data_IF_458775395252
#
_entry.id   IF_458775395252
#
_cell.length_a   1.000
_cell.length_b   1.000
_cell.length_c   1.000
_cell.angle_alpha   90.00
_cell.angle_beta   90.00
_cell.angle_gamma   90.00
#
_symmetry.space_group_name_H-M   'P 1'
#
loop_
_entity.id
_entity.type
_entity.pdbx_description
1 polymer ?
#
# COMPACT_ATOMS: atom_id res chain seq x y z
N UNK A 1 -9.57 -37.70 18.63
CA UNK A 1 -8.66 -38.28 17.86
C UNK A 1 -8.87 -37.82 16.69
N UNK A 2 -8.41 -36.63 16.11
CA UNK A 2 -8.49 -36.46 14.83
C UNK A 2 -7.40 -35.26 14.21
N UNK A 3 -6.74 -36.89 13.65
CA UNK A 3 -5.58 -36.01 12.82
C UNK A 3 -5.69 -35.25 11.45
N UNK A 4 -5.58 -33.97 11.83
CA UNK A 4 -5.77 -32.98 10.28
C UNK A 4 -4.56 -33.50 9.79
N UNK A 5 -4.39 -34.35 8.52
CA UNK A 5 -3.33 -34.30 7.16
C UNK A 5 -3.29 -33.35 6.80
N UNK A 6 -1.73 -33.19 7.26
CA UNK A 6 -1.42 -32.05 6.06
C UNK A 6 -1.05 -32.69 4.98
N UNK A 7 -1.71 -32.48 3.98
CA UNK A 7 -1.59 -33.42 2.19
C UNK A 7 0.04 -32.46 1.72
N UNK A 8 0.62 -33.84 1.80
CA UNK A 8 1.78 -32.88 0.51
C UNK A 8 1.83 -33.30 -0.44
N UNK A 9 1.58 -31.53 -1.17
CA UNK A 9 1.48 -31.40 -2.48
C UNK A 9 2.58 -31.89 -3.24
N UNK A 10 1.22 -32.51 -4.20
CA UNK A 10 2.37 -33.37 -5.31
C UNK A 10 3.08 -32.21 -5.90
N UNK A 11 4.36 -33.26 -6.54
CA UNK A 11 4.91 -32.02 -7.44
C UNK A 11 4.71 -31.65 -8.39
N UNK A 12 3.55 -31.87 -9.34
CA UNK A 12 2.68 -31.34 -10.03
C UNK A 12 2.09 -29.63 -9.72
N UNK A 13 1.56 -29.97 -8.41
CA UNK A 13 0.79 -29.01 -7.56
C UNK A 13 1.63 -27.95 -7.80
N UNK A 14 2.81 -28.48 -6.58
CA UNK A 14 4.05 -27.47 -6.38
C UNK A 14 4.44 -26.72 -7.87
N UNK A 15 4.38 -27.23 -9.15
CA UNK A 15 4.75 -26.54 -9.79
C UNK A 15 3.91 -25.51 -10.43
N UNK A 16 2.54 -25.97 -10.43
CA UNK A 16 1.23 -25.13 -10.96
C UNK A 16 1.61 -24.16 -10.03
N UNK A 17 1.66 -23.92 -8.65
CA UNK A 17 1.62 -22.66 -7.64
C UNK A 17 3.16 -22.01 -8.14
N UNK A 18 4.49 -21.98 -8.48
CA UNK A 18 4.57 -21.26 -9.15
C UNK A 18 5.11 -20.99 -10.01
N UNK A 19 4.03 -21.37 -11.03
CA UNK A 19 4.25 -21.01 -12.93
C UNK A 19 3.05 -19.72 -12.14
N UNK A 20 2.11 -19.69 -11.26
CA UNK A 20 1.24 -18.55 -11.13
C UNK A 20 1.72 -17.37 -10.42
N UNK A 21 3.14 -17.96 -9.67
CA UNK A 21 3.55 -16.98 -9.10
C UNK A 21 4.81 -16.14 -9.78
N UNK A 22 5.19 -16.87 -11.06
CA UNK A 22 5.90 -16.10 -11.84
C UNK A 22 4.79 -15.38 -13.04
N UNK A 23 3.76 -15.90 -13.25
CA UNK A 23 2.94 -15.56 -14.21
C UNK A 23 2.65 -13.83 -13.54
N UNK A 24 2.33 -13.60 -11.87
CA UNK A 24 1.82 -12.90 -11.00
C UNK A 24 3.10 -11.71 -11.10
N UNK A 25 4.46 -11.97 -11.06
CA UNK A 25 5.23 -11.28 -10.87
C UNK A 25 5.70 -10.81 -12.64
N UNK A 26 5.42 -11.41 -13.54
CA UNK A 26 5.70 -11.03 -14.88
C UNK A 26 4.48 -10.20 -15.24
N UNK A 27 3.25 -9.85 -14.43
CA UNK A 27 2.14 -9.43 -14.84
C UNK A 27 2.49 -7.50 -14.67
N UNK A 28 1.57 -6.32 -15.41
CA UNK A 28 1.87 -5.05 -15.57
C UNK A 28 1.86 -4.20 -13.94
N UNK A 29 0.64 -5.22 -13.38
CA UNK A 29 0.78 -4.87 -12.06
C UNK A 29 1.61 -4.53 -11.47
N UNK A 30 2.44 -5.31 -11.21
CA UNK A 30 3.84 -6.18 -10.09
C UNK A 30 4.70 -5.67 -11.11
N UNK A 31 5.31 -5.36 -12.35
CA UNK A 31 6.55 -5.30 -12.85
C UNK A 31 7.04 -4.00 -12.56
N UNK A 32 6.05 -2.82 -12.17
CA UNK A 32 7.20 -1.52 -11.96
C UNK A 32 7.45 -1.63 -10.26
N UNK A 33 7.68 -2.94 -9.59
CA UNK A 33 8.08 -3.12 -8.22
C UNK A 33 8.61 -4.33 -7.64
N UNK A 34 10.12 -3.79 -8.38
CA UNK A 34 10.98 -4.93 -7.45
C UNK A 34 10.73 -5.31 -6.16
N UNK A 35 10.45 -4.43 -5.47
CA UNK A 35 10.18 -4.77 -4.07
C UNK A 35 9.20 -5.75 -3.60
N UNK A 36 8.16 -5.46 -4.08
CA UNK A 36 6.90 -5.98 -4.11
C UNK A 36 7.23 -7.55 -4.52
N UNK A 37 7.98 -7.83 -5.65
CA UNK A 37 8.08 -8.77 -6.40
C UNK A 37 9.49 -9.54 -5.78
N UNK A 38 9.89 -9.29 -4.93
CA UNK A 38 11.03 -9.81 -3.53
C UNK A 38 10.40 -10.76 -2.77
N UNK A 39 9.39 -9.69 -2.14
CA UNK A 39 8.14 -10.24 -1.36
C UNK A 39 7.61 -11.21 -1.61
N UNK A 40 7.05 -11.18 -3.02
CA UNK A 40 6.05 -12.07 -3.05
C UNK A 40 6.72 -13.35 -3.27
N UNK A 41 8.15 -13.54 -3.92
CA UNK A 41 8.99 -14.30 -4.18
C UNK A 41 9.22 -15.46 -2.66
N UNK A 42 9.89 -14.65 -1.79
CA UNK A 42 10.48 -14.84 -0.75
C UNK A 42 8.68 -15.81 -0.33
N UNK A 43 7.88 -15.18 -0.11
CA UNK A 43 6.64 -15.36 1.26
C UNK A 43 6.42 -16.88 0.06
N UNK A 44 5.99 -16.78 -1.19
CA UNK A 44 6.02 -18.14 -2.35
C UNK A 44 7.27 -19.44 -1.56
N UNK A 45 8.22 -18.88 -1.43
CA UNK A 45 9.26 -20.41 -1.02
C UNK A 45 9.05 -20.35 0.09
N UNK A 46 8.69 -19.67 1.39
CA UNK A 46 8.35 -19.95 2.40
C UNK A 46 7.13 -20.94 2.78
N UNK A 47 6.00 -20.67 1.70
CA UNK A 47 4.93 -21.28 1.97
C UNK A 47 5.30 -22.56 1.45
N UNK A 48 6.35 -23.31 0.55
CA UNK A 48 6.42 -23.82 -0.60
C UNK A 48 7.24 -25.20 0.59
N UNK A 49 8.34 -24.28 0.52
CA UNK A 49 9.23 -25.00 2.32
C UNK A 49 8.21 -25.82 3.56
N UNK A 50 7.63 -24.51 4.23
CA UNK A 50 7.22 -24.32 5.45
C UNK A 50 5.58 -24.20 5.00
N UNK A 51 4.93 -25.19 4.90
CA UNK A 51 3.71 -25.23 5.20
C UNK A 51 3.09 -24.85 6.38
N UNK A 52 2.18 -23.74 6.52
CA UNK A 52 0.92 -23.26 7.27
C UNK A 52 2.41 -22.88 8.25
N UNK A 53 3.78 -22.60 8.42
CA UNK A 53 4.77 -21.93 9.45
C UNK A 53 4.37 -20.40 9.58
N UNK A 54 3.46 -19.81 10.30
CA UNK A 54 3.85 -18.44 9.90
C UNK A 54 5.06 -17.37 9.98
N UNK A 55 5.29 -16.55 8.96
CA UNK A 55 6.92 -16.04 9.03
C UNK A 55 6.38 -14.95 9.99
N UNK A 56 7.90 -14.25 10.47
CA UNK A 56 7.61 -13.32 11.18
C UNK A 56 8.64 -11.96 10.27
N UNK A 57 7.74 -10.87 11.01
CA UNK A 57 7.77 -9.36 10.26
C UNK A 57 9.08 -8.89 10.28
N UNK A 58 9.84 -9.39 11.34
CA UNK A 58 11.26 -8.84 11.33
C UNK A 58 12.23 -9.95 10.54
N UNK A 59 11.84 -11.35 10.29
CA UNK A 59 12.50 -12.47 9.46
C UNK A 59 12.60 -11.79 7.56
N UNK A 60 11.30 -11.39 7.44
CA UNK A 60 11.02 -10.53 5.95
C UNK A 60 11.96 -9.43 6.46
N UNK A 61 11.74 -8.02 7.34
CA UNK A 61 12.60 -7.23 7.28
C UNK A 61 14.40 -7.52 7.01
N UNK A 62 15.22 -8.54 7.75
CA UNK A 62 16.62 -8.58 7.69
C UNK A 62 17.04 -9.15 6.56
N UNK A 63 15.77 -10.65 6.16
CA UNK A 63 16.19 -11.48 4.53
C UNK A 63 15.70 -10.60 3.34
N UNK A 64 14.42 -9.80 3.19
CA UNK A 64 14.13 -9.69 2.03
C UNK A 64 14.49 -7.87 1.66
N UNK A 65 14.51 -7.17 2.77
CA UNK A 65 14.59 -5.99 3.11
C UNK A 65 16.16 -5.04 3.52
N UNK A 66 16.85 -6.25 4.04
CA UNK A 66 18.36 -6.22 4.16
C UNK A 66 18.16 -4.92 5.87
N UNK A 67 16.98 -5.23 6.53
CA UNK A 67 16.79 -4.33 7.69
C UNK A 67 17.94 -4.71 7.87
N UNK A 68 19.01 -3.79 9.50
CA UNK A 68 19.70 -3.94 10.52
C UNK A 68 18.87 -4.67 11.63
N UNK A 69 20.18 -5.32 12.36
CA UNK A 69 19.44 -6.66 13.37
C UNK A 69 18.83 -5.50 14.57
N UNK A 70 18.75 -4.54 14.90
CA UNK A 70 18.20 -3.71 15.68
C UNK A 70 16.59 -3.52 15.26
N UNK A 71 16.19 -3.70 13.77
CA UNK A 71 14.78 -3.36 13.46
C UNK A 71 13.48 -3.89 14.22
N UNK A 72 12.78 -3.31 14.87
CA UNK A 72 11.25 -3.68 15.77
C UNK A 72 10.74 -2.77 14.69
N UNK A 73 9.65 -4.00 14.72
CA UNK A 73 8.12 -3.97 13.98
C UNK A 73 7.12 -3.17 14.77
N UNK A 74 7.43 -3.19 15.88
CA UNK A 74 6.36 -2.23 17.20
C UNK A 74 6.53 -0.65 16.17
N UNK A 75 7.94 -0.28 16.30
CA UNK A 75 7.93 0.85 15.79
C UNK A 75 8.49 1.54 14.39
N UNK A 76 8.87 0.62 13.67
CA UNK A 76 8.54 0.51 12.23
C UNK A 76 7.72 -0.16 11.52
N UNK A 77 6.90 0.51 10.81
CA UNK A 77 5.53 -0.26 9.80
C UNK A 77 6.27 -0.40 8.48
N UNK A 78 7.06 -0.95 8.34
CA UNK A 78 7.88 -0.57 6.48
C UNK A 78 7.22 -2.16 6.14
N UNK A 79 7.33 -3.46 7.05
CA UNK A 79 6.99 -4.24 6.25
C UNK A 79 5.66 -4.62 6.14
N UNK A 80 4.65 -3.80 6.84
CA UNK A 80 3.13 -3.77 7.22
C UNK A 80 2.72 -3.30 5.87
N UNK A 81 3.35 -1.64 5.80
CA UNK A 81 2.92 -0.87 4.25
C UNK A 81 3.23 -1.91 3.35
N UNK A 82 4.32 -2.55 3.24
CA UNK A 82 4.71 -3.29 2.29
C UNK A 82 3.67 -4.84 1.69
N UNK A 83 3.51 -5.25 3.22
CA UNK A 83 2.50 -6.43 2.79
C UNK A 83 0.90 -5.83 2.41
N UNK A 84 0.67 -4.65 2.98
CA UNK A 84 -0.55 -3.93 2.72
C UNK A 84 -0.64 -3.68 0.73
N UNK A 85 0.59 -3.68 0.38
CA UNK A 85 0.49 -2.75 -0.77
C UNK A 85 0.71 -3.88 -2.18
N UNK A 86 1.46 -5.41 -1.74
CA UNK A 86 1.38 -6.46 -2.22
C UNK A 86 -0.45 -6.83 -2.15
N UNK A 87 -0.84 -7.20 -1.00
CA UNK A 87 -2.65 -7.46 -1.27
C UNK A 87 -3.24 -6.48 -1.83
N UNK A 88 -3.18 -5.40 -1.93
CA UNK A 88 -3.91 -4.54 -3.23
C UNK A 88 -3.43 -4.32 -4.43
N UNK A 89 -2.44 -4.88 -4.75
CA UNK A 89 -1.73 -5.58 -5.84
C UNK A 89 -2.33 -6.63 -6.37
N UNK A 90 -2.47 -7.83 -5.54
CA UNK A 90 -2.96 -9.32 -6.15
C UNK A 90 -3.87 -8.77 -6.27
N UNK A 91 -4.86 -8.39 -5.67
CA UNK A 91 -6.67 -7.68 -5.58
C UNK A 91 -6.56 -7.18 -7.39
N UNK A 92 -5.98 -6.24 -7.42
CA UNK A 92 -5.65 -5.24 -9.22
C UNK A 92 -5.47 -6.27 -9.52
N UNK A 93 -4.84 -7.04 -10.09
CA UNK A 93 -4.36 -8.23 -10.61
C UNK A 93 -5.81 -9.51 -10.91
N UNK A 94 -5.54 -9.64 -10.12
CA UNK A 94 -7.18 -10.66 -10.03
C UNK A 94 -8.38 -9.96 -10.53
N UNK A 95 -8.32 -8.89 -11.06
CA UNK A 95 -9.51 -8.07 -10.89
C UNK A 95 -9.23 -7.53 -12.80
N UNK A 96 -8.33 -7.91 -13.35
CA UNK A 96 -8.06 -7.66 -14.18
C UNK A 96 -7.53 -8.98 -15.69
N UNK A 97 -5.94 -8.81 -15.40
CA UNK A 97 -5.11 -9.54 -15.76
C UNK A 97 -5.49 -11.18 -15.73
N UNK A 98 -5.25 -11.20 -14.46
CA UNK A 98 -5.65 -12.83 -14.06
C UNK A 98 -7.28 -12.72 -13.44
N UNK A 99 -7.73 -12.42 -14.49
CA UNK A 99 -9.68 -12.76 -14.04
C UNK A 99 -10.18 -13.89 -14.47
N UNK A 100 -9.23 -14.61 -15.34
CA UNK A 100 -9.63 -16.18 -15.65
C UNK A 100 -8.64 -16.71 -15.03
N UNK A 101 -7.34 -17.08 -13.78
CA UNK A 101 -6.71 -17.55 -13.83
C UNK A 101 -6.87 -19.05 -12.66
N UNK A 102 -7.18 -20.06 -12.59
CA UNK A 102 -7.07 -21.03 -12.05
C UNK A 102 -6.63 -20.93 -10.87
N UNK A 103 -5.96 -20.55 -10.22
CA UNK A 103 -5.07 -20.63 -8.84
C UNK A 103 -5.20 -18.80 -8.55
N UNK A 104 -5.71 -18.40 -7.05
CA UNK A 104 -6.10 -17.23 -7.13
C UNK A 104 -4.78 -17.39 -5.70
N UNK A 105 -4.21 -16.22 -5.64
CA UNK A 105 -2.85 -16.02 -4.46
C UNK A 105 -2.90 -14.96 -3.61
N UNK A 106 -3.05 -15.09 -1.96
CA UNK A 106 -3.77 -14.41 -1.71
C UNK A 106 -2.82 -14.80 -0.50
N UNK A 107 -2.90 -13.09 0.58
CA UNK A 107 -2.10 -12.61 1.81
C UNK A 107 -3.05 -12.75 2.57
N UNK A 108 -3.26 -13.18 3.88
CA UNK A 108 -4.58 -12.87 4.85
C UNK A 108 -4.00 -12.11 5.41
N UNK A 109 -4.98 -11.20 5.83
CA UNK A 109 -4.97 -9.91 6.98
C UNK A 109 -3.98 -10.53 8.33
N UNK A 110 -3.31 -9.71 9.00
CA UNK A 110 -2.75 -9.95 9.80
C UNK A 110 -1.51 -10.71 9.74
N UNK A 111 -1.24 -11.51 8.96
CA UNK A 111 -0.06 -13.00 8.62
C UNK A 111 0.51 -12.20 7.15
N UNK A 112 2.01 -13.11 7.17
CA UNK A 112 3.25 -12.88 6.40
C UNK A 112 3.03 -14.41 5.14
N UNK A 113 1.97 -15.06 4.96
CA UNK A 113 1.69 -16.25 4.39
C UNK A 113 1.03 -16.26 3.40
N UNK A 114 1.16 -16.84 2.14
CA UNK A 114 0.33 -17.21 1.07
C UNK A 114 -0.52 -18.32 1.27
N UNK A 115 -1.87 -17.98 0.81
CA UNK A 115 -2.55 -18.85 0.56
C UNK A 115 -2.86 -19.09 -1.10
N UNK A 116 -2.87 -20.78 -0.80
CA UNK A 116 -3.55 -21.00 -2.54
C UNK A 116 -4.91 -21.26 -2.38
N UNK A 117 -5.29 -20.84 -3.50
CA UNK A 117 -7.06 -21.13 -4.06
C UNK A 117 -7.16 -21.38 -5.18
N UNK A 118 -7.90 -22.77 -5.40
CA UNK A 118 -8.44 -23.38 -6.57
C UNK A 118 -9.74 -22.46 -7.03
N UNK A 119 -9.56 -21.71 -8.26
CA UNK A 119 -11.14 -21.18 -8.70
C UNK A 119 -11.46 -22.42 -8.79
N UNK A 120 -13.23 -22.40 -8.46
CA UNK A 120 -14.50 -23.05 -8.88
C UNK A 120 -14.79 -22.58 -9.68
N UNK A 121 -14.40 -23.00 -11.47
CA UNK A 121 -15.20 -22.75 -12.78
C UNK A 121 -16.51 -23.58 -12.20
N UNK A 122 -17.67 -21.90 -12.50
CA UNK A 122 -18.96 -22.40 -12.86
C UNK A 122 -18.74 -22.70 -13.76
N UNK A 123 -19.63 -24.08 -13.99
CA UNK A 123 -19.60 -24.75 -15.61
C UNK A 123 -20.54 -23.99 -16.34
N UNK A 124 -19.81 -23.23 -17.65
CA UNK A 124 -20.19 -22.48 -18.89
C UNK A 124 -21.63 -22.79 -18.64
N UNK A 125 -22.66 -22.05 -18.53
CA UNK A 125 -24.22 -22.02 -18.48
C UNK A 125 -24.31 -23.13 -19.96
N UNK A 126 -24.62 -24.09 -20.56
CA UNK A 126 -24.85 -25.04 -21.64
C UNK A 126 -26.70 -24.01 -21.46
N UNK A 127 -26.54 -23.61 -22.81
CA UNK A 127 -28.00 -22.81 -23.53
C UNK A 127 -28.26 -24.04 -23.69
N UNK A 128 -29.33 -24.60 -23.17
CA UNK A 128 -30.64 -25.77 -23.32
C UNK A 128 -31.59 -24.71 -23.68
N UNK A 129 -31.88 -24.56 -24.98
CA UNK A 129 -33.38 -23.80 -25.20
C UNK A 129 -34.38 -24.57 -24.57
N UNK A 130 -34.93 -24.08 -23.67
CA UNK A 130 -36.69 -24.16 -22.67
C UNK A 130 -37.26 -23.57 -23.60
N UNK A 131 -38.71 -23.80 -24.42
CA UNK A 131 -39.45 -23.04 -24.68
C UNK A 131 -40.20 -22.16 -24.26
N UNK A 132 -40.41 -20.99 -24.70
CA UNK A 132 -40.89 -19.78 -23.85
C UNK A 132 -42.61 -20.28 -23.94
N UNK A 133 -43.08 -19.44 -22.57
CA UNK A 133 -44.05 -18.75 -22.58
C UNK A 133 -44.40 -17.30 -22.56
N UNK A 134 -44.98 -16.68 -23.14
CA UNK A 134 -45.13 -15.29 -23.94
C UNK A 134 -45.28 -14.25 -22.69
N UNK A 135 -44.56 -13.04 -23.59
CA UNK A 135 -44.36 -11.83 -22.15
C UNK A 135 -45.43 -11.33 -21.98
N UNK A 136 -44.76 -10.62 -20.44
CA UNK A 136 -45.54 -9.27 -20.20
C UNK A 136 -45.04 -8.40 -19.30
N UNK A 137 -45.10 -7.11 -19.41
CA UNK A 137 -44.48 -5.82 -19.60
C UNK A 137 -43.74 -5.39 -18.64
N UNK A 138 -42.89 -5.21 -18.87
CA UNK A 138 -41.23 -4.71 -17.83
C UNK A 138 -41.16 -3.38 -17.88
N UNK A 139 -42.00 -2.71 -17.24
CA UNK A 139 -42.15 -1.01 -17.35
C UNK A 139 -42.07 -0.77 -15.87
N UNK A 140 -42.17 -1.64 -14.28
CA UNK A 140 -42.55 -1.23 -13.39
C UNK A 140 -41.07 -1.72 -12.55
N UNK A 141 -40.82 -2.32 -13.04
CA UNK A 141 -39.49 -3.39 -12.25
C UNK A 141 -38.14 -2.53 -12.51
N UNK A 142 -37.80 -1.42 -13.57
CA UNK A 142 -36.81 -0.63 -13.74
C UNK A 142 -36.51 0.86 -12.82
N UNK A 143 -37.98 1.27 -13.04
CA UNK A 143 -38.25 2.19 -11.38
C UNK A 143 -37.66 2.16 -10.41
N UNK A 144 -38.10 0.68 -9.36
CA UNK A 144 -37.43 0.04 -8.34
C UNK A 144 -35.84 0.14 -8.44
N UNK A 145 -35.18 -0.95 -9.43
CA UNK A 145 -34.11 -0.98 -9.22
C UNK A 145 -33.10 0.24 -8.97
N UNK A 146 -33.58 1.45 -9.99
CA UNK A 146 -32.95 2.76 -10.13
C UNK A 146 -32.82 3.39 -8.91
N UNK A 147 -34.33 3.20 -8.25
CA UNK A 147 -34.73 4.27 -6.41
C UNK A 147 -33.49 3.15 -5.77
N UNK A 148 -33.45 1.90 -5.95
CA UNK A 148 -32.81 0.78 -5.17
C UNK A 148 -31.06 1.60 -5.06
N UNK A 149 -30.62 1.67 -6.13
CA UNK A 149 -29.17 2.05 -6.63
C UNK A 149 -29.00 3.59 -6.48
N UNK A 150 -29.99 4.57 -6.33
CA UNK A 150 -29.76 5.65 -6.30
C UNK A 150 -29.85 6.16 -4.62
N UNK A 151 -30.46 5.34 -4.10
CA UNK A 151 -30.71 5.12 -2.42
C UNK A 151 -29.56 4.49 -1.89
N UNK A 152 -28.88 3.37 -2.38
CA UNK A 152 -27.57 2.69 -1.93
C UNK A 152 -26.24 3.93 -2.28
N UNK A 153 -26.41 4.50 -3.41
CA UNK A 153 -25.44 5.69 -4.11
C UNK A 153 -25.17 6.80 -2.89
N UNK A 154 -26.62 7.24 -2.46
CA UNK A 154 -26.50 8.12 -1.34
C UNK A 154 -26.41 7.92 0.15
N UNK A 155 -26.64 6.25 0.36
CA UNK A 155 -26.09 5.75 1.29
C UNK A 155 -24.38 6.08 2.02
N UNK A 156 -23.70 5.48 0.39
CA UNK A 156 -22.72 5.53 0.82
C UNK A 156 -21.92 6.91 0.44
N UNK A 157 -22.78 7.47 -0.45
CA UNK A 157 -22.26 9.04 -0.35
C UNK A 157 -22.54 9.90 1.25
N UNK A 158 -23.48 9.45 2.00
CA UNK A 158 -23.44 9.38 3.43
C UNK A 158 -22.53 9.14 4.11
N UNK A 159 -22.45 7.84 4.22
CA UNK A 159 -21.23 7.17 4.56
C UNK A 159 -19.71 7.77 4.46
N UNK A 160 -19.79 7.89 3.41
CA UNK A 160 -18.24 8.96 2.77
C UNK A 160 -17.96 10.63 3.27
N UNK A 161 -19.24 11.25 3.38
CA UNK A 161 -19.45 12.72 4.17
C UNK A 161 -19.42 12.22 5.30
N UNK A 162 -19.91 10.82 6.61
CA UNK A 162 -20.19 11.03 7.89
C UNK A 162 -18.57 10.16 7.64
N UNK A 163 -17.79 9.71 7.33
CA UNK A 163 -16.45 9.31 7.61
C UNK A 163 -15.77 10.26 7.75
N UNK A 164 -15.76 11.38 5.98
CA UNK A 164 -14.78 12.71 6.55
C UNK A 164 -15.23 13.82 7.96
N UNK A 165 -16.41 13.42 8.09
CA UNK A 165 -17.04 14.68 9.15
C UNK A 165 -16.74 13.52 10.99
N UNK A 166 -16.36 12.08 10.73
CA UNK A 166 -15.91 11.55 11.76
C UNK A 166 -14.42 12.19 11.98
N UNK A 167 -13.67 12.13 10.76
CA UNK A 167 -12.07 12.85 10.30
C UNK A 167 -11.77 13.89 11.32
N UNK A 168 -13.00 14.85 11.13
CA UNK A 168 -12.82 16.16 11.81
C UNK A 168 -12.98 16.01 13.60
N UNK A 169 -14.46 15.07 13.90
CA UNK A 169 -14.49 15.03 15.05
C UNK A 169 -13.95 14.20 15.65
N UNK A 170 -12.92 13.02 15.76
CA UNK A 170 -11.29 12.37 15.57
C UNK A 170 -10.64 13.54 16.13
N UNK A 171 -10.51 14.59 15.41
CA UNK A 171 -9.85 15.29 15.69
C UNK A 171 -9.68 16.72 16.48
N UNK A 172 -10.86 16.13 16.79
CA UNK A 172 -11.61 17.51 18.04
C UNK A 172 -11.01 16.97 19.44
N UNK A 173 -10.98 15.36 19.34
CA UNK A 173 -11.27 14.82 20.54
C UNK A 173 -9.39 14.36 20.64
N UNK A 174 -8.57 14.01 19.40
CA UNK A 174 -7.30 14.19 19.88
C UNK A 174 -6.76 15.44 20.11
N UNK A 175 -7.26 17.02 19.82
CA UNK A 175 -6.87 18.16 20.35
C UNK A 175 -7.37 17.96 21.86
N UNK A 176 -7.84 17.45 22.89
CA UNK A 176 -7.92 17.21 24.38
C UNK A 176 -7.15 16.49 25.09
N UNK A 177 -6.71 15.25 23.93
CA UNK A 177 -5.79 14.34 24.42
C UNK A 177 -4.24 14.38 24.49
N UNK A 178 -4.20 15.74 23.89
CA UNK A 178 -2.77 16.10 22.69
C UNK A 178 -2.04 15.94 24.39
N UNK A 179 -0.90 15.96 24.77
CA UNK A 179 0.27 16.25 25.62
C UNK A 179 -0.01 18.08 25.56
N UNK A 180 0.29 19.02 26.88
CA UNK A 180 0.11 20.01 27.05
C UNK A 180 1.29 20.10 26.29
N UNK A 181 2.57 20.09 26.00
CA UNK A 181 3.95 19.89 25.46
C UNK A 181 3.55 20.67 23.74
N UNK A 182 3.01 19.58 23.35
CA UNK A 182 2.88 20.13 21.90
C UNK A 182 1.92 20.94 21.41
N UNK A 183 0.62 21.24 22.08
CA UNK A 183 0.44 22.40 22.38
C UNK A 183 0.52 23.85 22.77
N UNK A 184 2.06 23.61 23.69
CA UNK A 184 3.01 24.71 23.09
C UNK A 184 3.49 24.91 22.33
N UNK A 185 4.53 23.92 22.08
CA UNK A 185 4.49 24.02 20.97
C UNK A 185 4.06 24.65 19.59
N UNK A 186 3.23 23.87 18.94
CA UNK A 186 2.24 24.04 17.84
C UNK A 186 1.79 25.03 17.98
N UNK A 187 1.20 25.45 19.18
CA UNK A 187 0.30 27.16 19.17
C UNK A 187 1.51 28.20 18.54
N UNK A 188 2.14 28.63 18.68
CA UNK A 188 3.34 29.62 17.70
C UNK A 188 2.86 29.27 16.56
N UNK A 189 3.08 27.90 16.09
CA UNK A 189 2.88 27.73 14.25
C UNK A 189 1.37 27.69 13.54
N UNK A 190 0.71 28.09 14.66
CA UNK A 190 -0.79 27.40 13.93
C UNK A 190 -1.50 28.86 14.82
N UNK A 191 -1.36 29.96 15.45
CA UNK A 191 -1.86 30.82 16.03
C UNK A 191 -1.00 32.61 15.98
N UNK A 192 0.00 32.25 15.22
CA UNK A 192 0.56 33.56 15.08
C UNK A 192 0.37 33.99 13.41
N UNK A 193 0.61 35.52 13.35
CA UNK A 193 -0.10 35.68 12.38
C UNK A 193 0.48 35.46 10.61
N UNK A 194 1.72 35.12 11.06
CA UNK A 194 3.06 35.05 10.59
C UNK A 194 2.62 33.69 9.65
N UNK A 195 3.03 33.25 8.77
CA UNK A 195 3.43 32.16 7.54
C UNK A 195 4.50 31.58 8.10
N UNK A 196 4.44 30.24 8.87
CA UNK A 196 5.76 29.34 9.43
C UNK A 196 6.42 28.75 8.48
N UNK A 197 7.99 29.21 8.19
CA UNK A 197 9.03 28.50 7.76
C UNK A 197 9.18 26.91 8.01
N UNK A 198 9.72 26.15 6.79
CA UNK A 198 10.24 25.43 6.59
C UNK A 198 11.00 25.37 6.01
N UNK A 199 12.34 25.31 6.99
CA UNK A 199 13.40 25.30 6.64
C UNK A 199 14.39 23.77 6.27
N UNK A 200 14.24 23.29 5.11
CA UNK A 200 15.11 21.56 5.23
C UNK A 200 16.34 22.68 4.48
N UNK A 201 17.25 21.09 5.48
CA UNK A 201 18.74 20.93 4.73
C UNK A 201 19.20 20.09 3.22
N UNK A 202 20.03 20.97 2.40
CA UNK A 202 19.93 20.78 0.93
C UNK A 202 21.34 20.69 0.87
N UNK A 203 21.99 19.07 1.31
CA UNK A 203 23.45 18.69 1.13
C UNK A 203 23.62 18.87 -0.19
N UNK A 204 25.00 19.79 -0.29
CA UNK A 204 26.02 19.77 -1.25
C UNK A 204 26.18 18.37 -1.68
N UNK A 205 25.89 18.19 -2.56
CA UNK A 205 26.15 17.10 -3.87
C UNK A 205 27.45 16.75 -5.12
N UNK A 206 28.10 16.19 -5.27
CA UNK A 206 28.97 15.69 -6.25
C UNK A 206 28.79 14.67 -6.71
N UNK A 207 29.41 14.46 -7.79
CA UNK A 207 28.77 13.01 -8.79
C UNK A 207 27.80 13.57 -10.08
N UNK A 208 27.30 12.65 -10.80
CA UNK A 208 26.68 12.30 -11.46
C UNK A 208 25.27 11.60 -11.14
N UNK A 209 24.03 12.31 -11.50
CA UNK A 209 23.00 11.44 -10.75
C UNK A 209 22.98 9.98 -11.42
N UNK A 210 23.11 9.33 -12.78
CA UNK A 210 23.25 8.51 -13.28
C UNK A 210 24.13 7.75 -12.72
N UNK A 211 25.40 8.02 -12.58
CA UNK A 211 26.59 6.81 -11.87
C UNK A 211 26.91 6.89 -10.50
N UNK A 212 26.20 7.60 -9.65
CA UNK A 212 26.13 7.91 -8.16
C UNK A 212 26.68 9.37 -7.52
N UNK A 213 26.23 9.84 -6.77
CA UNK A 213 26.15 10.94 -6.21
C UNK A 213 26.56 10.84 -4.47
N UNK A 214 27.44 11.54 -4.07
CA UNK A 214 27.90 11.52 -2.95
C UNK A 214 28.20 13.09 -2.32
N UNK A 215 27.83 13.14 -0.90
CA UNK A 215 28.11 14.68 0.07
C UNK A 215 29.21 14.59 -0.28
N UNK A 216 29.30 16.45 -0.97
CA UNK A 216 30.35 17.44 -1.02
C UNK A 216 31.64 16.99 -0.12
N UNK A 217 32.34 17.11 -0.03
CA UNK A 217 33.49 17.13 0.87
C UNK A 217 34.77 18.52 0.37
N UNK A 218 34.67 19.58 0.98
CA UNK A 218 35.21 20.42 0.57
C UNK A 218 36.93 20.24 0.75
N UNK A 219 37.45 19.39 1.41
CA UNK A 219 39.24 19.04 1.61
C UNK A 219 39.43 18.60 0.39
N UNK A 220 38.06 17.83 -0.66
CA UNK A 220 38.68 16.90 -1.88
C UNK A 220 37.91 17.01 -3.22
N UNK A 221 36.77 17.63 -2.78
CA UNK A 221 36.21 18.21 -4.15
C UNK A 221 35.62 19.76 -4.70
N UNK A 222 37.04 20.53 -3.62
CA UNK A 222 36.78 22.29 -4.02
C UNK A 222 37.21 22.44 -5.84
N UNK A 223 37.01 21.56 -6.45
CA UNK A 223 37.00 21.81 -8.17
C UNK A 223 36.03 21.12 -8.65
N UNK A 224 35.04 20.24 -8.32
CA UNK A 224 33.91 19.49 -8.68
C UNK A 224 32.95 20.09 -8.93
N UNK A 225 31.90 20.30 -9.47
CA UNK A 225 30.76 20.70 -10.12
C UNK A 225 30.01 20.07 -8.74
N UNK A 226 29.29 20.94 -8.02
CA UNK A 226 28.74 20.90 -7.08
C UNK A 226 27.00 21.30 -6.95
N UNK A 227 26.21 19.95 -7.03
CA UNK A 227 24.43 19.75 -7.47
C UNK A 227 24.11 20.14 -5.77
N UNK A 228 23.51 20.92 -6.36
CA UNK A 228 22.43 21.45 -4.50
C UNK A 228 21.12 21.67 -5.13
N UNK A 229 20.92 21.34 -6.22
CA UNK A 229 19.29 20.70 -7.19
C UNK A 229 18.69 19.84 -6.38
N UNK A 230 19.06 18.81 -5.99
CA UNK A 230 18.73 17.50 -5.31
C UNK A 230 18.56 17.50 -3.45
N UNK A 231 17.54 17.47 -3.20
CA UNK A 231 16.62 17.18 -1.66
C UNK A 231 16.87 15.45 -1.73
N UNK A 232 16.50 14.83 -1.07
CA UNK A 232 16.33 13.28 -0.75
C UNK A 232 14.72 13.47 -0.75
N UNK A 233 14.59 11.89 -0.93
CA UNK A 233 13.20 12.07 -1.38
C UNK A 233 12.28 12.16 0.00
N UNK A 234 12.85 11.35 1.23
CA UNK A 234 12.77 11.44 2.15
C UNK A 234 12.10 12.94 2.80
N UNK A 235 12.95 14.36 2.61
CA UNK A 235 12.52 15.61 2.88
C UNK A 235 11.49 16.15 2.10
N UNK A 236 11.81 15.98 0.65
CA UNK A 236 10.38 16.26 -0.06
C UNK A 236 8.82 15.61 0.34
N UNK A 237 9.25 14.37 0.44
CA UNK A 237 7.42 13.76 1.48
C UNK A 237 7.16 14.59 3.01
N UNK A 238 8.35 14.86 3.61
CA UNK A 238 8.30 15.03 4.78
C UNK A 238 7.75 16.98 4.76
N UNK A 239 7.81 17.49 3.87
CA UNK A 239 7.92 18.94 3.26
C UNK A 239 6.46 18.24 2.93
N UNK A 240 5.95 18.01 2.16
CA UNK A 240 4.60 17.38 1.31
C UNK A 240 3.04 17.07 2.47
N UNK A 241 4.11 16.23 3.64
CA UNK A 241 3.26 15.81 4.83
C UNK A 241 2.67 17.20 5.56
N UNK A 242 3.84 18.00 5.77
CA UNK A 242 3.52 19.14 6.69
C UNK A 242 2.57 20.41 6.15
N UNK A 243 2.85 20.16 4.27
CA UNK A 243 1.70 21.18 3.82
C UNK A 243 0.55 21.07 3.90
N UNK A 244 -0.14 19.64 3.35
CA UNK A 244 -1.15 18.97 4.25
C UNK A 244 -1.51 19.03 5.10
N UNK A 245 -0.92 19.04 6.07
CA UNK A 245 -1.32 19.09 7.61
C UNK A 245 -1.76 20.49 7.67
N UNK A 246 -1.35 21.53 7.43
CA UNK A 246 -1.26 23.17 7.39
C UNK A 246 -2.26 23.64 6.46
N UNK A 247 -2.61 22.62 5.31
CA UNK A 247 -3.84 22.89 4.46
C UNK A 247 -5.06 22.69 4.97
N UNK A 248 -4.94 21.73 5.53
CA UNK A 248 -6.33 21.30 6.84
C UNK A 248 -6.59 22.03 7.63
N UNK A 249 -5.20 22.74 7.65
CA UNK A 249 -5.57 23.71 8.77
C UNK A 249 -5.61 25.43 8.65
N UNK A 250 -6.56 25.39 7.07
CA UNK A 250 -6.68 26.98 6.20
C UNK A 250 -5.29 27.56 6.71
N UNK A 251 -4.41 26.74 6.81
CA UNK A 251 -2.89 27.74 6.67
C UNK A 251 -1.80 27.48 5.50
N UNK A 252 -0.96 28.53 4.97
CA UNK A 252 0.23 28.07 4.22
C UNK A 252 1.71 28.15 5.03
N UNK A 253 2.26 27.18 4.31
CA UNK A 253 3.58 26.97 5.11
C UNK A 253 4.67 27.81 3.83
N UNK A 254 5.47 28.45 4.43
CA UNK A 254 6.77 28.59 2.99
C UNK A 254 8.09 27.82 3.04
N UNK A 255 8.17 27.95 2.29
CA UNK A 255 9.55 26.75 1.71
C UNK A 255 10.68 27.56 1.77
N UNK A 256 11.84 26.96 2.52
CA UNK A 256 12.87 27.41 2.34
C UNK A 256 14.01 26.39 2.22
N UNK A 257 14.88 26.44 1.30
CA UNK A 257 16.54 25.43 1.16
C UNK A 257 17.18 25.98 1.66
N UNK A 258 17.50 25.43 2.99
CA UNK A 258 19.05 25.60 3.78
C UNK A 258 20.38 25.86 3.10
N UNK A 259 21.27 26.76 3.27
CA UNK A 259 22.32 26.54 2.67
C UNK A 259 23.56 26.25 3.94
N UNK A 260 23.55 24.55 4.09
CA UNK A 260 24.80 24.56 5.07
C UNK A 260 26.49 25.08 4.44
#
# INVERSE_FOLDING_TARGET
MSVTGYHRASIAEREQLLVQIERLIGSHVLHGSESLCKLLRYLAEHALHHPGVPLKEYQIATEVFGRPADFDPQSDSTIRVQAGRLRMKLAEYYSSEGADDPIIVEVPKGTYVLSFHQRAHAPAREFRPEVAPEAQPKVRRATIALSVLLAAALAVIVILVETRNKTEVGAAAYVETSPAVFRTFWGGFLSSPEEPWVIFSNGAFVGRPETGMRYFDAARDSRDLILDHYTGVGEVLAVHDLDRVFASLHRQIRVKRGSL
#
